data_IF_884476149631
#
_entry.id   IF_884476149631
#
_cell.length_a   1.000
_cell.length_b   1.000
_cell.length_c   1.000
_cell.angle_alpha   90.00
_cell.angle_beta   90.00
_cell.angle_gamma   90.00
#
_symmetry.space_group_name_H-M   'P 1'
#
loop_
_entity.id
_entity.type
_entity.pdbx_description
1 polymer ?
#
# COMPACT_ATOMS: atom_id res chain seq x y z
N UNK A 1 6.81 -18.41 20.16
CA UNK A 1 6.41 -17.27 20.70
C UNK A 1 5.07 -17.02 20.43
N UNK A 2 4.34 -16.11 21.06
CA UNK A 2 2.57 -15.14 20.93
C UNK A 2 3.12 -13.87 19.97
N UNK A 3 2.70 -14.17 18.57
CA UNK A 3 2.87 -13.38 17.88
C UNK A 3 1.34 -12.17 17.17
N UNK A 4 1.05 -11.40 18.36
CA UNK A 4 -0.02 -10.38 17.92
C UNK A 4 0.52 -9.41 16.75
N UNK A 5 -0.29 -9.60 15.54
CA UNK A 5 -0.29 -8.76 14.17
C UNK A 5 -1.21 -8.19 14.50
N UNK A 6 -1.18 -6.35 14.05
CA UNK A 6 -1.77 -5.23 14.27
C UNK A 6 -2.28 -4.90 12.83
N UNK A 7 -3.26 -4.67 12.37
CA UNK A 7 -3.49 -3.82 10.70
C UNK A 7 -5.19 -3.16 10.78
N UNK A 8 -5.54 -2.28 10.14
CA UNK A 8 -6.18 -1.45 9.85
C UNK A 8 -7.02 -2.51 8.90
N UNK A 9 -8.66 -2.70 8.86
CA UNK A 9 -9.17 -3.57 8.22
C UNK A 9 -9.28 -2.96 6.25
N UNK A 10 -8.32 -3.26 5.64
CA UNK A 10 -7.90 -2.42 4.36
C UNK A 10 -7.44 -3.72 3.58
N UNK A 11 -8.19 -4.43 2.91
CA UNK A 11 -7.93 -5.37 2.12
C UNK A 11 -6.38 -5.21 1.72
N UNK A 12 -5.84 -4.28 0.89
CA UNK A 12 -4.48 -3.46 0.19
C UNK A 12 -3.27 -3.66 1.74
N UNK A 13 -3.58 -3.69 2.46
CA UNK A 13 -2.85 -3.73 3.87
C UNK A 13 -2.82 -5.34 4.35
N UNK A 14 -3.79 -6.10 4.18
CA UNK A 14 -3.57 -7.17 5.22
C UNK A 14 -3.15 -8.81 4.10
N UNK A 15 -4.00 -8.31 2.72
CA UNK A 15 -3.88 -9.77 1.69
C UNK A 15 -2.30 -9.39 1.54
N UNK A 16 -1.69 -9.04 1.34
CA UNK A 16 -0.44 -9.04 0.29
C UNK A 16 0.51 -9.22 1.40
N UNK A 17 0.22 -8.71 2.60
CA UNK A 17 1.61 -8.50 3.95
C UNK A 17 0.98 -9.43 4.75
N UNK A 18 0.20 -8.72 6.01
CA UNK A 18 -0.18 -8.91 7.01
C UNK A 18 -0.47 -10.79 7.05
N UNK A 19 -1.47 -11.05 6.37
CA UNK A 19 -2.03 -12.46 6.53
C UNK A 19 -1.21 -13.44 5.55
N UNK A 20 0.09 -13.57 4.55
CA UNK A 20 1.28 -14.39 4.66
C UNK A 20 2.08 -13.75 5.67
N UNK A 21 2.08 -13.03 6.17
CA UNK A 21 3.10 -13.29 7.22
C UNK A 21 2.86 -13.98 8.59
N UNK A 22 1.18 -13.75 8.88
CA UNK A 22 0.72 -14.67 10.31
C UNK A 22 1.14 -15.78 9.51
N UNK A 23 0.98 -16.15 8.25
CA UNK A 23 1.21 -17.69 8.00
C UNK A 23 2.57 -18.03 8.15
N UNK A 24 3.42 -17.38 7.76
CA UNK A 24 5.06 -17.84 7.63
C UNK A 24 5.16 -17.74 9.33
N UNK A 25 4.71 -16.88 10.56
CA UNK A 25 5.03 -16.90 11.72
C UNK A 25 4.58 -18.57 12.23
N UNK A 26 3.13 -18.90 11.82
CA UNK A 26 2.75 -19.95 12.22
C UNK A 26 3.52 -21.89 11.18
N UNK A 27 4.05 -21.37 10.49
CA UNK A 27 4.68 -22.33 9.63
C UNK A 27 6.00 -22.55 10.46
N UNK A 28 6.56 -21.94 11.29
CA UNK A 28 7.70 -21.85 11.89
C UNK A 28 7.07 -22.09 13.31
N UNK A 29 6.17 -22.60 13.57
CA UNK A 29 5.74 -23.60 15.01
C UNK A 29 5.22 -22.12 15.95
N UNK A 30 4.94 -20.79 15.88
CA UNK A 30 4.70 -19.68 16.44
C UNK A 30 3.37 -19.65 16.91
N UNK A 31 2.77 -19.60 17.58
CA UNK A 31 1.12 -18.88 17.50
C UNK A 31 1.00 -17.39 17.13
N UNK A 32 0.61 -16.86 15.70
CA UNK A 32 0.50 -16.04 15.26
C UNK A 32 -1.16 -15.63 14.85
N UNK A 33 -1.55 -14.57 15.54
CA UNK A 33 -3.26 -14.17 15.24
C UNK A 33 -3.01 -12.64 14.89
N UNK A 34 -4.08 -12.46 13.90
CA UNK A 34 -4.09 -10.70 13.38
C UNK A 34 -5.00 -9.73 14.06
N UNK A 35 -4.75 -9.11 14.73
CA UNK A 35 -6.07 -8.45 15.45
C UNK A 35 -6.37 -7.06 14.14
N UNK A 36 -7.64 -7.10 14.00
CA UNK A 36 -8.66 -6.03 13.16
C UNK A 36 -9.55 -5.72 13.35
N UNK A 37 -10.29 -4.53 12.46
CA UNK A 37 -11.83 -4.48 12.43
C UNK A 37 -12.92 -5.43 11.70
N UNK A 38 -14.22 -5.54 12.19
CA UNK A 38 -15.61 -6.48 11.80
C UNK A 38 -15.19 -6.78 10.56
N UNK A 39 -14.52 -5.48 9.00
CA UNK A 39 -14.75 -5.65 7.87
C UNK A 39 -14.33 -7.62 7.45
N UNK A 40 -12.72 -7.51 8.41
CA UNK A 40 -11.94 -9.04 7.91
C UNK A 40 -12.25 -9.79 8.87
N UNK A 41 -13.14 -10.06 9.44
CA UNK A 41 -13.67 -11.03 10.21
C UNK A 41 -13.41 -12.38 9.89
N UNK A 42 -13.43 -12.03 8.83
CA UNK A 42 -13.85 -14.19 7.76
C UNK A 42 -12.26 -14.31 7.71
N UNK A 43 -11.56 -13.56 7.59
CA UNK A 43 -10.02 -14.14 7.41
C UNK A 43 -9.52 -15.24 8.64
N UNK A 44 -9.21 -16.03 8.62
CA UNK A 44 -8.96 -16.89 9.32
C UNK A 44 -7.44 -16.71 10.48
N UNK A 45 -7.63 -17.21 11.63
CA UNK A 45 -6.90 -16.83 12.66
C UNK A 45 -6.66 -15.05 12.87
N UNK A 46 -8.41 -14.61 13.02
CA UNK A 46 -8.69 -13.36 13.19
C UNK A 46 -9.13 -13.38 14.32
N UNK A 47 -8.23 -11.58 15.09
CA UNK A 47 -9.07 -11.12 16.54
C UNK A 47 -9.54 -9.42 16.48
N UNK A 48 -11.38 -10.20 16.09
CA UNK A 48 -11.77 -8.70 16.04
C UNK A 48 -12.09 -8.01 16.85
N UNK A 49 -12.28 -6.69 16.60
CA UNK A 49 -10.96 -5.60 16.97
C UNK A 49 -12.64 -4.62 17.04
N UNK A 50 -13.41 -4.77 17.93
CA UNK A 50 -15.04 -4.20 17.45
C UNK A 50 -15.13 -2.49 16.84
N UNK A 51 -14.32 -1.83 18.01
CA UNK A 51 -14.28 -0.46 17.10
C UNK A 51 -13.26 0.13 16.60
N UNK A 52 -12.46 -0.58 15.68
CA UNK A 52 -11.76 -0.50 14.47
C UNK A 52 -12.46 -0.39 13.20
N UNK A 53 -12.78 0.86 12.45
CA UNK A 53 -13.94 0.90 11.42
C UNK A 53 -12.94 0.33 10.39
N UNK A 54 -13.98 -0.01 8.85
CA UNK A 54 -12.95 0.23 8.00
C UNK A 54 -12.81 1.30 7.23
N UNK A 55 -12.28 1.89 6.51
CA UNK A 55 -12.63 3.74 5.61
C UNK A 55 -14.04 3.25 4.52
N UNK A 56 -14.44 2.09 4.67
CA UNK A 56 -16.29 2.08 3.65
C UNK A 56 -17.37 2.61 4.96
N UNK A 57 -16.40 2.58 6.24
CA UNK A 57 -17.70 1.97 7.04
C UNK A 57 -17.77 3.91 8.21
N UNK A 58 -16.90 4.70 7.20
CA UNK A 58 -16.46 6.05 7.95
C UNK A 58 -17.73 7.06 6.94
N UNK A 59 -18.36 6.71 5.74
CA UNK A 59 -19.12 6.93 5.12
C UNK A 59 -18.17 7.98 3.79
N UNK A 60 -18.67 8.53 2.80
CA UNK A 60 -18.22 9.11 1.70
C UNK A 60 -17.29 10.21 2.79
N UNK A 61 -15.64 9.84 1.96
CA UNK A 61 -15.04 11.30 2.22
C UNK A 61 -15.27 12.56 1.89
N UNK A 62 -15.12 13.15 2.65
CA UNK A 62 -15.38 14.64 2.74
C UNK A 62 -14.86 14.91 1.37
N UNK A 63 -15.83 16.46 0.98
CA UNK A 63 -15.21 16.63 -0.77
C UNK A 63 -13.73 16.91 -0.82
N UNK A 64 -13.24 16.30 -1.76
CA UNK A 64 -11.39 16.23 -2.06
C UNK A 64 -11.20 18.07 -1.97
N UNK A 65 -10.59 18.50 -1.08
CA UNK A 65 -9.25 20.04 -0.90
C UNK A 65 -8.19 19.59 -1.12
N UNK A 66 -7.68 19.49 -2.61
CA UNK A 66 -6.03 19.66 -2.18
C UNK A 66 -5.41 20.29 -1.32
N UNK A 67 -5.34 19.73 -0.31
CA UNK A 67 -4.62 20.54 0.63
C UNK A 67 -2.77 20.70 0.45
N UNK A 68 -2.20 21.72 0.56
CA UNK A 68 -0.73 22.28 -0.06
C UNK A 68 0.15 21.26 0.05
N UNK A 69 -0.02 20.08 1.26
CA UNK A 69 0.88 18.94 1.61
C UNK A 69 0.23 17.37 1.41
N UNK A 70 -0.40 17.22 0.97
CA UNK A 70 -1.41 15.82 0.73
C UNK A 70 -1.75 15.00 1.23
N UNK A 71 -1.62 15.73 2.28
CA UNK A 71 -2.25 14.26 4.02
C UNK A 71 -4.02 15.12 3.54
N UNK A 72 -4.15 13.98 2.88
CA UNK A 72 -6.68 13.54 3.55
C UNK A 72 -6.30 14.04 5.31
N UNK A 73 -6.71 14.22 5.57
CA UNK A 73 -7.16 14.47 7.24
C UNK A 73 -8.52 13.17 7.17
N UNK A 74 -7.41 11.82 6.66
CA UNK A 74 -8.20 11.26 6.74
C UNK A 74 -9.46 10.31 8.09
N UNK A 75 -10.43 10.24 7.81
CA UNK A 75 -10.63 9.69 9.34
C UNK A 75 -10.07 8.71 9.96
N UNK A 76 -9.20 7.93 9.58
CA UNK A 76 -8.64 6.64 10.02
C UNK A 76 -7.35 7.06 11.26
N UNK A 77 -7.05 8.62 11.44
CA UNK A 77 -5.87 9.04 12.03
C UNK A 77 -6.80 10.05 12.54
N UNK A 78 -8.03 9.72 13.13
CA UNK A 78 -8.46 10.31 14.59
C UNK A 78 -7.68 10.09 15.84
N UNK A 79 -7.63 10.98 16.70
CA UNK A 79 -7.43 10.70 18.16
C UNK A 79 -8.48 9.54 19.12
N UNK A 80 -9.48 9.33 18.90
CA UNK A 80 -10.22 8.70 18.76
C UNK A 80 -10.26 7.34 18.38
N UNK A 81 -9.94 7.01 16.83
CA UNK A 81 -10.02 5.96 15.98
C UNK A 81 -8.60 5.15 16.97
N UNK A 82 -7.63 6.11 16.63
CA UNK A 82 -6.24 5.31 17.57
C UNK A 82 -6.18 4.49 19.41
N UNK A 83 -6.77 5.62 19.67
CA UNK A 83 -7.05 5.10 21.42
C UNK A 83 -8.26 4.21 21.13
N UNK A 84 -9.53 4.40 20.69
CA UNK A 84 -10.23 3.03 20.57
C UNK A 84 -9.29 1.59 19.98
N UNK A 85 -8.55 1.50 18.91
CA UNK A 85 -7.73 0.61 18.44
C UNK A 85 -6.53 0.12 19.84
N UNK A 86 -5.58 0.87 20.28
CA UNK A 86 -5.28 1.11 21.42
C UNK A 86 -6.01 -0.02 23.14
N UNK A 87 -7.10 0.52 23.11
CA UNK A 87 -7.93 0.26 24.17
C UNK A 87 -8.29 -1.63 23.69
N UNK A 88 -8.81 -1.55 22.56
CA UNK A 88 -9.28 -2.86 21.97
C UNK A 88 -7.77 -4.13 21.64
N UNK A 89 -6.71 -3.76 21.47
CA UNK A 89 -5.83 -4.64 21.68
C UNK A 89 -5.67 -4.94 22.97
N UNK A 90 -5.49 -3.94 23.59
CA UNK A 90 -4.98 -3.78 25.09
C UNK A 90 -5.64 -4.81 25.83
N UNK A 91 -7.06 -5.09 25.91
CA UNK A 91 -7.86 -5.53 26.26
C UNK A 91 -7.49 -7.04 25.86
N UNK A 92 -7.60 -7.44 24.63
CA UNK A 92 -7.06 -8.71 23.99
C UNK A 92 -5.79 -9.33 24.68
N UNK A 93 -4.48 -8.37 24.72
CA UNK A 93 -3.49 -8.37 24.75
C UNK A 93 -3.13 -8.89 26.39
N UNK A 94 -3.76 -8.62 27.35
CA UNK A 94 -3.70 -8.64 28.79
C UNK A 94 -4.17 -10.24 28.85
N UNK A 95 -4.91 -10.67 28.03
CA UNK A 95 -5.51 -11.89 28.27
C UNK A 95 -4.44 -13.25 27.60
N UNK A 96 -4.53 -12.81 26.69
CA UNK A 96 -3.71 -13.55 25.56
C UNK A 96 -2.14 -13.67 25.62
N UNK A 97 -1.61 -12.31 26.10
CA UNK A 97 -0.22 -12.20 26.52
C UNK A 97 0.68 -12.48 25.64
N UNK A 98 0.46 -11.85 24.02
CA UNK A 98 1.82 -11.77 22.86
C UNK A 98 3.11 -11.36 23.74
N UNK A 99 4.28 -12.08 23.10
CA UNK A 99 5.74 -11.86 23.18
C UNK A 99 6.46 -10.69 22.67
N UNK A 100 5.56 -10.32 21.36
CA UNK A 100 5.85 -9.30 20.34
C UNK A 100 4.41 -8.81 19.79
N UNK A 101 4.35 -7.65 19.95
CA UNK A 101 3.20 -6.82 18.96
C UNK A 101 3.84 -6.57 17.16
N UNK A 102 3.35 -7.45 16.15
CA UNK A 102 4.11 -6.74 14.96
C UNK A 102 2.95 -5.82 14.38
N UNK A 103 3.29 -4.34 13.91
CA UNK A 103 2.40 -3.43 13.31
C UNK A 103 2.54 -3.20 11.73
N UNK A 104 1.02 -2.49 10.85
CA UNK A 104 1.50 -2.41 10.02
C UNK A 104 1.76 -0.49 10.18
N UNK A 105 2.62 -0.23 9.24
CA UNK A 105 2.54 1.64 9.47
C UNK A 105 1.46 2.71 9.53
N UNK A 106 0.34 1.89 9.30
CA UNK A 106 -0.88 2.43 9.26
C UNK A 106 -1.89 2.76 10.84
N UNK A 107 -1.32 1.34 11.61
CA UNK A 107 -2.02 0.50 12.64
C UNK A 107 -1.18 1.54 14.12
N UNK A 108 -1.60 2.34 14.58
CA UNK A 108 -0.69 3.34 15.72
C UNK A 108 -1.40 2.30 17.02
N UNK A 109 -2.49 1.60 16.80
CA UNK A 109 -2.90 1.30 18.28
C UNK A 109 -1.81 0.23 18.50
N UNK A 110 -1.64 -0.71 17.98
CA UNK A 110 -0.53 -2.12 18.20
C UNK A 110 0.69 -1.34 18.80
N UNK A 111 1.34 -0.28 18.69
CA UNK A 111 2.14 0.50 19.04
C UNK A 111 2.10 0.73 20.78
N UNK A 112 0.99 1.73 20.60
CA UNK A 112 0.40 2.12 22.09
C UNK A 112 0.25 0.93 22.91
N UNK A 113 -0.12 0.02 22.46
CA UNK A 113 -0.71 -1.40 23.59
C UNK A 113 0.69 -2.14 23.72
N UNK A 114 1.98 -1.83 22.55
CA UNK A 114 3.10 -2.62 23.26
C UNK A 114 3.88 -2.12 24.28
N UNK A 115 3.35 -0.23 23.59
CA UNK A 115 4.70 0.78 25.21
C UNK A 115 3.60 0.16 26.48
N UNK A 116 2.10 0.46 26.30
CA UNK A 116 1.88 0.05 27.95
C UNK A 116 2.11 -1.19 28.71
N UNK A 117 1.83 -2.06 27.90
CA UNK A 117 2.55 -3.72 28.26
C UNK A 117 4.12 -3.94 28.46
N UNK A 118 4.65 -2.69 27.76
CA UNK A 118 6.33 -2.75 28.44
C UNK A 118 6.41 -4.05 27.67
N UNK A 119 6.10 -4.84 26.13
CA UNK A 119 7.09 -5.81 25.23
C UNK A 119 7.60 -4.95 24.06
N UNK A 120 8.28 -5.95 23.32
CA UNK A 120 8.43 -5.70 22.07
C UNK A 120 7.99 -5.48 20.99
N UNK A 121 8.13 -4.52 20.25
CA UNK A 121 6.80 -4.35 18.77
C UNK A 121 8.11 -3.82 17.70
N UNK A 122 7.58 -4.52 16.53
CA UNK A 122 8.00 -4.61 15.24
C UNK A 122 7.19 -3.59 14.44
N UNK A 123 7.78 -3.05 13.13
CA UNK A 123 6.92 -2.03 12.32
C UNK A 123 7.23 -2.76 10.99
N UNK A 124 6.23 -3.26 9.96
CA UNK A 124 6.07 -3.65 8.91
C UNK A 124 5.35 -2.51 8.09
N UNK A 125 6.90 -2.04 6.99
CA UNK A 125 6.11 -0.80 6.80
C UNK A 125 5.41 -1.13 5.24
N UNK A 126 4.34 -1.47 5.02
CA UNK A 126 3.51 -1.17 3.92
C UNK A 126 2.95 -0.56 3.15
N UNK A 127 3.81 1.35 3.57
CA UNK A 127 3.54 2.28 2.98
C UNK A 127 4.26 3.06 3.66
N UNK A 128 5.32 3.77 3.28
CA UNK A 128 6.35 4.61 3.45
C UNK A 128 5.96 6.05 4.14
N UNK A 129 5.25 6.14 4.98
CA UNK A 129 5.11 7.06 6.38
C UNK A 129 6.28 7.32 7.11
N UNK A 130 7.18 6.87 7.51
CA UNK A 130 8.35 7.32 8.51
C UNK A 130 9.13 7.68 7.70
N UNK A 131 9.22 8.10 6.60
CA UNK A 131 10.00 8.91 6.48
C UNK A 131 9.21 10.15 5.69
N UNK A 132 8.35 10.24 5.35
CA UNK A 132 7.04 11.27 5.33
C UNK A 132 7.33 12.81 6.39
N UNK A 133 8.15 12.25 7.27
CA UNK A 133 7.66 13.57 8.52
C UNK A 133 6.51 14.32 8.63
N UNK A 134 5.02 13.84 8.72
CA UNK A 134 3.52 13.74 8.71
C UNK A 134 4.06 14.55 10.42
N UNK A 135 4.31 15.69 10.90
CA UNK A 135 4.28 16.25 12.13
C UNK A 135 2.87 15.96 12.97
N UNK A 136 1.89 16.31 11.94
CA UNK A 136 0.85 15.97 12.38
C UNK A 136 0.23 14.34 13.28
N UNK A 137 0.92 13.56 12.42
CA UNK A 137 1.02 12.18 13.19
C UNK A 137 1.50 11.53 13.99
N UNK A 138 2.75 12.58 13.89
CA UNK A 138 3.66 12.49 15.33
C UNK A 138 2.86 12.99 16.52
N UNK A 139 2.72 14.48 16.39
CA UNK A 139 1.64 14.88 17.51
C UNK A 139 0.13 14.09 17.56
N UNK A 140 0.08 13.18 16.81
CA UNK A 140 -1.09 12.33 17.14
C UNK A 140 -0.92 11.01 17.98
N UNK A 141 0.10 10.51 17.74
CA UNK A 141 0.35 9.70 18.54
C UNK A 141 1.08 10.09 19.90
N UNK A 142 2.08 10.83 19.72
CA UNK A 142 2.05 11.82 21.35
C UNK A 142 0.55 11.51 22.19
N UNK A 143 -0.14 12.82 21.92
CA UNK A 143 -1.42 12.82 22.51
C UNK A 143 -2.20 11.54 22.98
N UNK A 144 -1.79 10.42 21.99
CA UNK A 144 -2.51 9.64 22.36
C UNK A 144 -1.64 8.89 23.78
N UNK A 145 -0.16 8.50 23.31
CA UNK A 145 1.00 8.34 24.66
C UNK A 145 0.49 8.99 25.86
N UNK A 146 0.26 10.47 25.96
CA UNK A 146 -0.29 11.05 27.06
C UNK A 146 -1.51 10.53 27.67
N UNK A 147 -2.07 10.25 27.01
CA UNK A 147 -3.49 9.70 27.73
C UNK A 147 -3.13 8.34 28.40
N UNK A 148 -2.72 7.38 27.74
CA UNK A 148 -2.11 5.99 28.05
C UNK A 148 -1.43 5.93 29.34
N UNK A 149 -0.59 7.90 29.51
CA UNK A 149 0.92 7.46 30.45
C UNK A 149 1.90 6.82 30.36
N UNK A 150 2.33 6.65 28.48
CA UNK A 150 3.71 5.58 28.32
C UNK A 150 4.28 6.35 27.22
N UNK A 151 5.70 6.22 27.34
CA UNK A 151 6.72 7.24 26.49
C UNK A 151 7.26 6.14 25.34
N UNK A 152 7.81 6.56 24.36
CA UNK A 152 7.69 6.24 23.01
C UNK A 152 8.89 4.85 23.31
N UNK A 153 8.92 3.88 22.64
CA UNK A 153 9.82 2.62 22.39
C UNK A 153 9.71 3.18 20.87
N UNK A 154 11.45 2.41 20.83
CA UNK A 154 11.36 1.94 19.08
C UNK A 154 11.46 0.59 19.00
N UNK A 155 10.89 0.63 17.66
CA UNK A 155 11.00 -1.18 17.09
C UNK A 155 12.04 -1.64 17.11
N UNK A 156 12.22 -3.08 17.53
CA UNK A 156 13.15 -3.89 17.54
C UNK A 156 13.27 -4.75 16.26
N UNK A 157 12.31 -4.37 15.28
CA UNK A 157 12.28 -4.52 13.79
C UNK A 157 12.00 -3.59 13.09
N UNK A 158 12.55 -2.63 11.91
CA UNK A 158 11.66 -1.92 10.88
C UNK A 158 12.01 -2.74 9.86
N UNK A 159 11.11 -3.35 8.94
CA UNK A 159 10.74 -4.34 7.68
C UNK A 159 10.44 -3.05 6.67
N UNK A 160 11.08 -2.26 5.69
CA UNK A 160 11.13 -2.38 4.23
C UNK A 160 11.00 -3.54 3.44
N UNK A 161 9.25 -2.76 2.65
CA UNK A 161 9.17 -3.93 1.33
C UNK A 161 9.42 -3.58 0.47
N UNK A 162 10.73 -2.96 -0.21
CA UNK A 162 10.97 -2.18 -0.73
C UNK A 162 12.79 -2.36 -0.94
N UNK A 163 13.97 -2.03 -2.34
CA UNK A 163 14.75 -1.49 -2.26
C UNK A 163 15.45 -0.53 -0.80
N UNK A 164 16.66 -0.07 -0.46
CA UNK A 164 16.74 0.80 0.15
C UNK A 164 17.10 2.20 -0.72
N UNK A 165 17.13 2.14 -1.98
CA UNK A 165 17.08 3.25 -2.99
C UNK A 165 15.52 3.25 -3.00
N UNK A 166 14.64 3.18 -2.27
CA UNK A 166 13.57 3.71 -2.77
C UNK A 166 13.05 4.32 -1.25
N UNK A 167 12.81 3.94 -0.01
CA UNK A 167 13.74 4.57 0.69
C UNK A 167 13.98 4.14 2.36
N UNK A 168 14.52 4.42 3.28
CA UNK A 168 15.60 3.80 4.11
C UNK A 168 14.55 2.90 5.17
N UNK A 169 15.30 1.99 5.55
CA UNK A 169 14.59 1.00 6.61
C UNK A 169 15.73 0.44 7.41
N UNK A 170 15.62 -0.47 8.47
CA UNK A 170 16.60 -0.93 8.89
C UNK A 170 16.59 -2.31 8.66
N UNK A 171 15.63 -2.83 7.78
CA UNK A 171 16.17 -4.06 6.90
C UNK A 171 15.11 -3.89 5.79
N UNK A 172 15.64 -4.68 4.36
CA UNK A 172 14.62 -4.58 3.75
C UNK A 172 14.54 -5.62 2.94
N UNK A 173 13.21 -6.20 2.86
CA UNK A 173 12.03 -7.55 2.03
C UNK A 173 11.78 -7.36 0.41
N UNK A 174 11.56 -8.41 -0.06
CA UNK A 174 11.01 -8.30 -1.27
C UNK A 174 9.19 -9.29 -0.69
N UNK A 175 8.48 -8.85 -1.44
CA UNK A 175 7.58 -9.51 -1.48
C UNK A 175 7.10 -10.26 -3.03
N UNK A 176 7.22 -11.52 -2.54
CA UNK A 176 6.84 -11.84 -3.91
C UNK A 176 5.52 -11.39 -4.84
N UNK A 177 5.54 -11.62 -6.26
CA UNK A 177 5.21 -11.66 -7.13
C UNK A 177 4.49 -12.29 -7.87
N UNK A 178 3.30 -12.18 -8.73
CA UNK A 178 2.92 -13.71 -9.28
C UNK A 178 3.75 -13.48 -10.88
N UNK A 179 4.19 -14.11 -11.11
CA UNK A 179 4.90 -14.06 -12.56
C UNK A 179 3.32 -14.49 -13.44
N UNK A 180 3.66 -13.87 -14.68
CA UNK A 180 2.33 -14.12 -15.74
C UNK A 180 3.06 -14.89 -16.51
N UNK A 181 2.71 -15.96 -17.50
CA UNK A 181 2.80 -16.34 -18.75
C UNK A 181 3.46 -15.79 -19.74
N UNK A 182 4.45 -15.87 -20.79
CA UNK A 182 5.35 -14.64 -21.02
C UNK A 182 4.35 -13.90 -22.58
N UNK A 183 3.68 -15.22 -22.90
CA UNK A 183 2.92 -15.00 -24.54
C UNK A 183 1.70 -13.69 -24.51
N UNK A 184 2.26 -12.80 -24.82
CA UNK A 184 0.96 -11.81 -25.67
C UNK A 184 -0.04 -11.32 -24.38
N UNK A 185 0.85 -10.23 -23.19
CA UNK A 185 0.19 -9.80 -22.48
C UNK A 185 -0.14 -8.11 -22.77
N UNK A 186 -0.57 -7.56 -22.57
CA UNK A 186 -0.69 -5.98 -22.60
C UNK A 186 0.82 -5.37 -22.46
N UNK A 187 0.89 -4.46 -23.67
CA UNK A 187 1.83 -3.59 -23.37
C UNK A 187 1.87 -2.74 -22.41
N UNK A 188 0.31 -2.15 -21.82
CA UNK A 188 0.16 -1.16 -20.97
C UNK A 188 -0.80 -1.70 -20.12
N UNK A 189 -0.79 -1.70 -18.88
CA UNK A 189 -1.30 -1.69 -17.33
C UNK A 189 -2.10 -0.34 -17.08
N UNK A 190 -3.53 -0.70 -16.65
CA UNK A 190 -3.98 0.64 -16.25
C UNK A 190 -4.22 0.02 -14.77
N UNK A 191 -4.60 0.66 -13.56
CA UNK A 191 -5.06 -0.03 -12.47
C UNK A 191 -4.76 1.24 -11.34
N UNK A 192 -5.70 1.61 -10.85
CA UNK A 192 -6.13 2.91 -9.90
C UNK A 192 -6.64 2.10 -8.31
N UNK A 193 -6.63 1.01 -7.68
CA UNK A 193 -6.21 -0.28 -6.47
C UNK A 193 -8.19 0.15 -6.29
N UNK A 194 -8.33 -0.68 -5.30
CA UNK A 194 -9.91 -0.83 -5.15
C UNK A 194 -10.65 -0.21 -4.52
N UNK A 195 -9.92 0.85 -3.91
CA UNK A 195 -10.83 1.91 -3.14
C UNK A 195 -10.70 3.43 -3.41
N UNK A 196 -10.16 3.51 -5.04
CA UNK A 196 -10.34 5.11 -5.86
C UNK A 196 -11.69 4.80 -5.93
N UNK A 197 -12.27 3.96 -6.62
CA UNK A 197 -13.98 4.44 -6.96
C UNK A 197 -14.74 4.72 -5.32
N UNK A 198 -14.46 4.37 -4.24
CA UNK A 198 -14.98 4.75 -3.02
C UNK A 198 -14.88 6.23 -2.67
N UNK A 199 -13.47 7.02 -2.96
CA UNK A 199 -13.04 7.85 -2.62
C UNK A 199 -13.14 8.81 -3.29
N UNK A 200 -13.73 8.64 -4.83
CA UNK A 200 -13.85 9.55 -5.76
C UNK A 200 -15.01 8.83 -6.62
N UNK A 201 -16.03 9.03 -6.13
CA UNK A 201 -17.55 8.72 -6.37
C UNK A 201 -17.79 10.28 -7.74
N UNK A 202 -18.16 9.43 -8.64
CA UNK A 202 -18.24 10.44 -9.56
C UNK A 202 -16.96 11.20 -10.88
N UNK A 203 -15.84 10.98 -10.58
CA UNK A 203 -14.83 11.13 -11.39
C UNK A 203 -14.57 10.73 -12.53
N UNK A 204 -14.36 11.39 -13.55
CA UNK A 204 -14.26 11.22 -14.89
C UNK A 204 -13.13 11.00 -15.54
N UNK A 205 -11.86 10.48 -14.01
CA UNK A 205 -10.48 9.98 -14.57
C UNK A 205 -10.53 8.79 -15.27
N UNK A 206 -11.70 7.89 -15.08
CA UNK A 206 -11.24 6.93 -15.87
C UNK A 206 -11.42 6.74 -17.19
N UNK A 207 -12.49 7.52 -17.63
CA UNK A 207 -12.93 8.19 -19.25
C UNK A 207 -11.68 9.04 -19.14
N UNK A 208 -10.94 9.75 -18.59
CA UNK A 208 -9.56 9.95 -19.15
C UNK A 208 -8.47 9.26 -19.39
N UNK A 209 -8.29 8.61 -18.95
CA UNK A 209 -7.19 7.30 -18.95
C UNK A 209 -7.80 6.23 -20.14
N UNK A 210 -9.05 5.80 -19.90
CA UNK A 210 -9.50 5.23 -21.12
C UNK A 210 -9.16 5.58 -22.78
N UNK A 211 -9.75 7.05 -23.00
CA UNK A 211 -9.76 7.84 -24.42
C UNK A 211 -7.79 7.92 -24.25
N UNK A 212 -7.52 8.53 -23.36
CA UNK A 212 -6.01 8.44 -23.55
C UNK A 212 -5.26 6.87 -24.16
N UNK A 213 -5.35 6.16 -23.75
CA UNK A 213 -5.01 5.03 -23.80
C UNK A 213 -5.56 4.40 -25.40
N UNK A 214 -6.68 5.21 -25.50
CA UNK A 214 -7.22 4.92 -27.19
C UNK A 214 -6.29 5.61 -28.26
N UNK A 215 -5.69 6.52 -27.74
CA UNK A 215 -4.62 7.64 -28.63
C UNK A 215 -3.17 6.98 -28.53
N UNK A 216 -2.91 5.86 -27.74
CA UNK A 216 -1.65 4.88 -27.92
C UNK A 216 -1.85 3.86 -28.54
N UNK A 217 -1.12 3.86 -29.70
CA UNK A 217 -1.37 2.33 -30.82
C UNK A 217 -0.31 1.69 -29.71
N UNK A 218 -0.51 0.72 -28.59
CA UNK A 218 0.13 0.06 -27.91
C UNK A 218 -1.68 -0.79 -27.20
N UNK A 219 -1.31 -2.23 -26.99
CA UNK A 219 -2.50 -3.02 -26.50
C UNK A 219 -2.41 -2.39 -24.73
N UNK A 220 -3.70 -2.01 -24.46
CA UNK A 220 -3.60 -1.88 -22.98
C UNK A 220 -4.97 -2.50 -22.46
N UNK A 221 -4.54 -2.61 -21.11
CA UNK A 221 -6.12 -3.20 -20.03
C UNK A 221 -5.88 -2.48 -18.92
N UNK A 222 -7.26 -2.17 -18.79
CA UNK A 222 -7.88 -1.30 -17.76
C UNK A 222 -8.82 -1.66 -16.71
N UNK A 223 -7.92 -1.81 -15.53
CA UNK A 223 -9.41 -2.39 -14.09
C UNK A 223 -10.42 -0.79 -14.08
N UNK A 224 -11.38 -1.55 -14.16
CA UNK A 224 -12.43 -0.22 -14.34
C UNK A 224 -13.41 -0.70 -13.27
N UNK A 225 -12.94 -1.57 -11.92
CA UNK A 225 -14.14 -1.43 -11.09
C UNK A 225 -15.79 -2.08 -11.46
N UNK A 226 -16.63 -2.90 -10.55
CA UNK A 226 -17.79 -3.34 -10.84
C UNK A 226 -18.73 -2.12 -10.41
N UNK A 227 -18.33 -1.19 -11.52
CA UNK A 227 -19.87 -0.21 -12.24
C UNK A 227 -19.60 -0.58 -13.41
N UNK A 228 -21.18 -0.09 -14.06
CA UNK A 228 -21.44 -0.31 -15.24
C UNK A 228 -20.82 1.00 -16.17
N UNK A 229 -19.96 0.41 -17.27
CA UNK A 229 -19.20 1.21 -18.47
C UNK A 229 -19.64 2.05 -19.22
N UNK A 230 -20.18 3.35 -19.04
CA UNK A 230 -20.55 3.80 -20.50
C UNK A 230 -19.87 5.10 -21.33
N UNK A 231 -18.44 4.99 -21.28
CA UNK A 231 -17.41 5.72 -21.57
C UNK A 231 -17.43 5.23 -22.95
N UNK A 232 -15.67 5.56 -23.68
CA UNK A 232 -15.08 4.82 -24.82
C UNK A 232 -14.70 3.74 -24.62
N UNK A 233 -14.81 3.24 -25.96
CA UNK A 233 -14.09 1.82 -26.11
C UNK A 233 -13.79 1.75 -27.31
N UNK A 234 -12.15 2.35 -26.88
CA UNK A 234 -11.48 1.85 -28.20
C UNK A 234 -10.46 0.37 -28.44
N UNK A 235 -10.84 0.35 -29.55
CA UNK A 235 -10.25 -1.17 -29.93
C UNK A 235 -8.89 -2.00 -29.20
N UNK A 236 -8.03 -1.09 -29.52
CA UNK A 236 -6.78 -1.50 -28.39
C UNK A 236 -7.11 -1.55 -26.93
N UNK A 237 -8.06 -1.15 -26.22
CA UNK A 237 -8.27 -1.34 -24.56
C UNK A 237 -9.17 -2.25 -24.77
N UNK A 238 -8.90 -3.41 -23.22
CA UNK A 238 -9.45 -3.82 -23.18
C UNK A 238 -9.95 -3.03 -21.66
N UNK A 239 -10.98 -3.34 -21.45
CA UNK A 239 -12.26 -2.90 -20.16
C UNK A 239 -11.85 -4.35 -19.34
N UNK A 240 -11.62 -4.40 -18.00
CA UNK A 240 -12.22 -5.39 -16.69
C UNK A 240 -12.40 -5.02 -15.10
N UNK A 241 -13.64 -5.59 -15.05
CA UNK A 241 -14.04 -5.09 -13.87
C UNK A 241 -12.76 -5.00 -12.66
N UNK A 242 -11.86 -6.47 -12.89
CA UNK A 242 -10.40 -6.25 -12.06
C UNK A 242 -9.59 -7.25 -13.12
N UNK A 243 -8.61 -7.06 -12.85
CA UNK A 243 -7.34 -7.59 -13.18
C UNK A 243 -6.38 -8.49 -12.56
N UNK A 244 -5.76 -9.25 -12.91
CA UNK A 244 -4.75 -9.78 -12.20
C UNK A 244 -3.04 -8.69 -12.13
N UNK A 245 -3.27 -7.69 -11.54
CA UNK A 245 -2.27 -6.99 -12.14
C UNK A 245 -0.78 -8.02 -12.01
N UNK A 246 -0.42 -8.18 -11.11
CA UNK A 246 0.95 -8.93 -11.05
C UNK A 246 1.56 -9.30 -11.53
N UNK A 247 0.48 -10.44 -12.46
CA UNK A 247 0.73 -11.35 -14.08
C UNK A 247 0.91 -10.42 -14.90
N UNK A 248 -0.32 -9.52 -15.14
CA UNK A 248 0.03 -8.60 -16.46
C UNK A 248 1.25 -7.31 -16.33
N UNK A 249 1.84 -6.95 -15.06
CA UNK A 249 2.73 -6.30 -14.90
C UNK A 249 4.31 -7.49 -15.08
N UNK A 250 4.44 -8.47 -15.44
CA UNK A 250 5.84 -9.07 -16.00
C UNK A 250 5.71 -9.52 -17.33
N UNK A 251 4.80 -8.84 -18.26
CA UNK A 251 4.52 -8.54 -19.62
C UNK A 251 4.52 -7.29 -19.93
N UNK A 252 4.01 -6.21 -19.22
CA UNK A 252 3.88 -4.96 -19.20
C UNK A 252 5.34 -3.94 -19.45
N UNK A 253 5.00 -3.07 -20.65
CA UNK A 253 6.01 -1.91 -20.87
C UNK A 253 5.66 -1.04 -20.17
N UNK A 254 4.45 -0.51 -19.41
CA UNK A 254 3.71 0.61 -18.92
C UNK A 254 3.15 0.39 -18.11
N UNK A 255 3.35 0.58 -16.81
CA UNK A 255 2.00 0.79 -15.48
C UNK A 255 1.51 2.43 -15.51
N UNK A 256 0.13 2.58 -15.70
CA UNK A 256 -0.84 3.73 -15.36
C UNK A 256 -1.14 3.46 -14.19
N UNK A 257 -0.56 4.43 -13.20
CA UNK A 257 -1.50 4.06 -12.08
C UNK A 257 -1.31 5.06 -10.67
N UNK A 258 -2.25 4.93 -10.01
CA UNK A 258 -2.95 6.17 -8.80
C UNK A 258 -1.31 6.81 -8.11
N UNK A 259 -0.28 5.48 -8.45
CA UNK A 259 1.24 5.67 -7.49
C UNK A 259 0.65 5.09 -6.27
N UNK A 260 -0.38 4.06 -5.60
CA UNK A 260 -0.71 3.43 -4.01
C UNK A 260 0.46 2.25 -3.92
N UNK A 261 0.97 2.48 -3.17
CA UNK A 261 2.30 1.55 -2.28
C UNK A 261 2.33 0.27 -3.17
N UNK A 262 1.47 -0.70 -2.79
CA UNK A 262 1.41 -1.67 -3.12
C UNK A 262 1.40 -2.12 -4.75
N UNK A 263 1.02 -1.35 -5.49
CA UNK A 263 1.04 -1.19 -7.31
C UNK A 263 2.09 -0.67 -7.64
N UNK A 264 2.98 0.16 -6.94
CA UNK A 264 4.35 0.84 -6.82
C UNK A 264 5.05 -0.34 -6.66
N UNK A 265 5.34 -0.64 -5.61
CA UNK A 265 5.72 -2.06 -5.37
C UNK A 265 5.63 -3.44 -6.51
N UNK A 266 4.59 -3.76 -7.20
CA UNK A 266 4.24 -4.52 -8.08
C UNK A 266 5.02 -4.57 -9.19
N UNK A 267 5.11 -2.81 -9.43
CA UNK A 267 5.66 -2.39 -10.81
C UNK A 267 7.64 -2.03 -10.60
N UNK A 268 7.53 -2.41 -9.27
CA UNK A 268 9.13 -1.99 -9.02
C UNK A 268 9.50 -3.51 -9.41
N UNK A 269 8.83 -4.50 -9.09
CA UNK A 269 9.92 -5.94 -8.49
C UNK A 269 9.40 -6.58 -9.73
N UNK A 270 8.52 -5.87 -10.87
CA UNK A 270 7.93 -5.78 -12.44
C UNK A 270 9.75 -5.56 -13.58
N UNK A 271 10.18 -4.23 -12.88
CA UNK A 271 11.15 -3.63 -13.55
C UNK A 271 9.99 -2.74 -14.36
N UNK A 272 8.54 -2.87 -14.12
CA UNK A 272 7.92 -2.00 -15.12
C UNK A 272 7.74 -0.31 -14.43
N UNK A 273 8.35 0.45 -15.86
CA UNK A 273 8.14 1.84 -15.55
C UNK A 273 6.99 2.27 -15.37
N UNK A 274 6.27 3.90 -15.02
CA UNK A 274 4.90 4.09 -14.08
C UNK A 274 4.75 5.60 -14.77
N UNK A 275 3.62 5.39 -15.02
CA UNK A 275 2.85 6.96 -15.50
C UNK A 275 2.01 7.34 -13.75
N UNK A 276 2.67 8.00 -12.90
CA UNK A 276 1.90 7.89 -11.69
C UNK A 276 0.99 9.23 -11.88
N UNK A 277 -0.09 8.89 -11.09
CA UNK A 277 -1.56 9.85 -10.95
C UNK A 277 -1.57 9.98 -9.81
N UNK A 278 -1.30 10.53 -9.02
CA UNK A 278 -1.00 10.62 -7.26
C UNK A 278 -2.66 10.93 -6.77
N UNK A 279 -3.17 10.78 -6.31
CA UNK A 279 -5.16 11.23 -6.13
C UNK A 279 -4.92 11.59 -4.65
N UNK A 280 -4.64 10.80 -3.71
CA UNK A 280 -4.69 10.86 -2.15
C UNK A 280 -3.43 10.27 -1.36
N UNK A 281 -3.74 10.40 -0.05
CA UNK A 281 -2.34 9.57 1.00
C UNK A 281 -0.82 9.84 0.82
N UNK A 282 -0.44 8.31 0.74
CA UNK A 282 0.80 8.65 0.44
C UNK A 282 1.46 8.97 -1.12
N UNK A 283 0.10 8.49 -1.70
CA UNK A 283 0.60 8.82 -3.37
C UNK A 283 0.93 10.07 -4.01
N UNK A 284 0.76 10.76 -3.72
CA UNK A 284 1.85 12.13 -3.95
C UNK A 284 3.43 11.91 -3.94
N UNK A 285 3.77 11.34 -2.22
CA UNK A 285 5.13 11.11 -2.22
C UNK A 285 5.58 10.07 -3.23
N UNK A 286 4.53 8.80 -2.79
CA UNK A 286 5.53 7.99 -4.19
C UNK A 286 5.69 8.26 -5.64
N UNK A 287 4.61 9.37 -5.99
CA UNK A 287 4.43 9.70 -7.30
C UNK A 287 5.81 10.28 -7.72
N UNK A 288 5.83 11.67 -6.65
CA UNK A 288 7.47 12.35 -6.24
C UNK A 288 8.47 11.20 -6.45
N UNK A 289 8.85 10.29 -5.51
CA UNK A 289 9.79 9.04 -5.96
C UNK A 289 9.96 8.24 -6.80
N UNK A 290 9.34 8.09 -7.21
CA UNK A 290 8.91 7.25 -8.53
C UNK A 290 9.35 8.57 -9.86
N UNK A 291 9.10 9.84 -9.71
CA UNK A 291 9.79 10.91 -10.67
C UNK A 291 11.26 10.72 -10.26
N UNK A 292 11.67 11.04 -9.22
CA UNK A 292 13.08 11.08 -8.56
C UNK A 292 14.20 10.21 -9.08
N UNK A 293 13.50 8.65 -8.85
CA UNK A 293 14.28 7.58 -9.41
C UNK A 293 14.47 7.64 -10.45
N UNK A 294 13.87 8.27 -11.54
CA UNK A 294 13.73 8.08 -13.12
C UNK A 294 12.73 7.20 -13.28
N UNK A 295 11.93 6.37 -12.66
CA UNK A 295 11.70 4.99 -13.20
C UNK A 295 9.86 5.43 -13.79
N UNK A 296 9.73 6.41 -14.06
CA UNK A 296 8.89 7.31 -15.09
C UNK A 296 8.25 8.46 -14.25
N UNK A 297 7.09 8.76 -14.55
CA UNK A 297 6.72 10.58 -14.48
C UNK A 297 5.88 10.91 -13.85
N UNK A 298 5.49 11.65 -12.66
CA UNK A 298 4.97 12.20 -12.47
C UNK A 298 3.41 13.19 -13.51
N UNK A 299 2.08 12.93 -12.90
CA UNK A 299 1.03 13.59 -13.77
C UNK A 299 0.28 14.13 -12.96
N UNK A 300 0.15 15.54 -12.66
CA UNK A 300 -1.33 15.67 -11.97
C UNK A 300 -2.42 15.89 -12.43
N UNK A 301 -3.75 15.17 -11.73
CA UNK A 301 -4.84 14.84 -12.37
C UNK A 301 -5.73 16.11 -12.05
N UNK A 302 -6.05 17.66 -11.67
CA UNK A 302 -6.19 18.41 -12.10
C UNK A 302 -5.94 19.33 -13.09
N UNK A 303 -7.24 19.14 -14.10
CA UNK A 303 -7.71 19.81 -15.30
C UNK A 303 -6.50 18.68 -16.44
N UNK A 304 -6.83 17.53 -16.14
CA UNK A 304 -5.93 16.52 -16.72
C UNK A 304 -6.62 16.33 -18.10
N UNK A 305 -6.57 15.93 -19.53
CA UNK A 305 -7.34 15.76 -20.93
C UNK A 305 -6.43 14.50 -21.26
N UNK A 306 -6.95 13.73 -22.12
CA UNK A 306 -6.70 12.37 -22.66
C UNK A 306 -5.38 12.42 -23.65
N UNK A 307 -5.70 13.76 -24.61
CA UNK A 307 -4.00 13.67 -24.96
C UNK A 307 -3.36 14.45 -24.50
N UNK A 308 -2.87 15.28 -23.40
CA UNK A 308 -2.04 15.14 -22.10
C UNK A 308 -1.26 13.65 -21.52
N UNK A 309 -2.39 13.23 -21.24
CA UNK A 309 -2.24 11.71 -20.31
C UNK A 309 -1.51 11.10 -21.76
N UNK A 310 -1.92 10.73 -22.89
CA UNK A 310 -1.31 10.03 -23.83
C UNK A 310 0.18 10.55 -24.71
N UNK A 311 0.07 11.52 -24.53
CA UNK A 311 1.80 12.11 -24.74
C UNK A 311 2.57 11.80 -23.42
N UNK A 312 1.77 11.55 -22.39
CA UNK A 312 2.97 10.95 -21.15
C UNK A 312 3.34 9.61 -21.40
N UNK A 313 2.04 8.58 -21.47
CA UNK A 313 2.03 7.24 -21.72
C UNK A 313 2.90 7.22 -22.74
N UNK A 314 3.02 8.23 -23.79
CA UNK A 314 3.60 7.88 -25.16
C UNK A 314 5.48 7.99 -24.75
N UNK A 315 5.46 8.80 -24.06
CA UNK A 315 6.89 9.16 -23.67
C UNK A 315 7.77 8.74 -22.97
N UNK A 316 6.79 7.99 -21.61
CA UNK A 316 7.55 6.61 -20.89
C UNK A 316 7.66 5.67 -21.79
N UNK A 317 6.54 4.78 -22.87
CA UNK A 317 7.12 3.91 -23.25
C UNK A 317 8.40 4.13 -24.45
N UNK A 318 8.37 5.25 -25.07
CA UNK A 318 9.27 5.08 -25.81
C UNK A 318 11.13 5.60 -25.40
N UNK A 319 10.91 6.07 -23.79
CA UNK A 319 12.00 6.60 -23.30
C UNK A 319 12.42 5.20 -22.89
N UNK A 320 14.03 4.53 -23.22
CA UNK A 320 14.83 3.86 -22.47
C UNK A 320 15.19 4.01 -21.11
N UNK A 321 15.56 5.23 -20.86
CA UNK A 321 16.16 5.41 -19.77
C UNK A 321 15.16 4.99 -18.57
N UNK A 322 13.71 5.33 -18.83
CA UNK A 322 12.99 4.94 -17.93
C UNK A 322 12.62 2.85 -17.27
N UNK A 323 12.75 2.11 -18.49
CA UNK A 323 13.07 1.16 -18.53
C UNK A 323 14.02 0.64 -18.02
N UNK A 324 15.54 1.23 -18.43
CA UNK A 324 16.47 0.92 -17.53
C UNK A 324 16.64 0.99 -16.46
N UNK A 325 16.06 2.01 -15.82
CA UNK A 325 15.82 2.35 -14.00
C UNK A 325 14.90 1.16 -13.27
N UNK A 326 13.84 1.52 -13.74
CA UNK A 326 12.60 0.28 -13.47
C UNK A 326 13.68 -1.10 -13.50
N UNK A 327 14.18 -1.47 -14.42
CA UNK A 327 15.12 -3.12 -14.59
C UNK A 327 16.13 -2.77 -12.99
N UNK A 328 16.67 -1.94 -12.84
CA UNK A 328 18.12 -1.70 -12.39
C UNK A 328 17.61 -2.04 -11.05
N UNK A 329 16.22 -1.10 -10.72
CA UNK A 329 15.20 -0.99 -9.38
C UNK A 329 14.55 -2.31 -9.19
N UNK A 330 14.22 -3.29 -10.08
CA UNK A 330 13.80 -5.17 -9.93
C UNK A 330 15.15 -5.50 -9.49
N UNK A 331 16.05 -5.56 -10.20
CA UNK A 331 17.59 -6.07 -10.19
C UNK A 331 17.94 -6.14 -8.13
N UNK A 332 17.81 -5.04 -7.67
CA UNK A 332 18.06 -4.73 -6.30
C UNK A 332 16.66 -5.38 -5.45
N UNK A 333 15.36 -5.55 -6.02
CA UNK A 333 14.58 -6.05 -5.43
C UNK A 333 14.59 -7.24 -5.30
N UNK A 334 14.86 -7.92 -6.28
CA UNK A 334 15.13 -9.92 -6.73
C UNK A 334 16.06 -10.39 -5.87
N UNK A 335 17.29 -9.81 -5.37
CA UNK A 335 18.33 -9.73 -4.35
C UNK A 335 18.04 -9.62 -2.83
N UNK A 336 16.78 -9.29 -2.50
CA UNK A 336 16.70 -9.36 -1.30
C UNK A 336 15.84 -10.08 -0.57
N UNK A 337 15.84 -10.50 0.52
CA UNK A 337 15.38 -11.76 1.03
C UNK A 337 13.63 -11.82 0.95
N UNK A 338 13.50 -12.59 0.75
CA UNK A 338 11.50 -12.84 0.64
C UNK A 338 10.70 -12.10 2.20
N UNK A 339 10.15 -11.18 2.48
CA UNK A 339 9.78 -10.83 3.88
C UNK A 339 9.04 -12.00 4.28
N UNK A 340 8.43 -13.10 3.97
CA UNK A 340 8.45 -14.57 4.49
C UNK A 340 9.51 -15.19 5.97
N UNK A 341 10.65 -14.37 5.54
CA UNK A 341 11.81 -14.06 6.21
C UNK A 341 11.98 -13.49 8.08
N UNK A 342 10.75 -12.71 7.88
CA UNK A 342 10.85 -11.75 8.71
C UNK A 342 10.48 -12.33 10.22
N UNK A 343 10.07 -13.66 10.24
CA UNK A 343 9.91 -14.27 11.75
C UNK A 343 11.29 -14.59 11.97
N UNK A 344 12.15 -14.82 11.44
CA UNK A 344 13.86 -15.57 11.81
C UNK A 344 14.19 -14.49 12.39
N UNK A 345 14.19 -13.18 11.83
CA UNK A 345 14.84 -12.08 11.93
C UNK A 345 14.06 -11.49 13.59
N UNK A 346 12.72 -11.70 13.50
CA UNK A 346 12.40 -10.98 14.69
C UNK A 346 12.62 -11.90 16.36
N UNK A 347 12.80 -13.25 15.88
CA UNK A 347 12.92 -14.36 16.89
C UNK A 347 14.56 -13.59 17.65
N UNK A 348 15.26 -13.35 16.28
CA UNK A 348 17.07 -13.01 16.96
C UNK A 348 16.60 -11.62 17.85
N UNK A 349 15.51 -11.28 17.38
CA UNK A 349 15.53 -9.85 18.51
C UNK A 349 14.67 -9.27 19.94
N UNK A 350 14.05 -10.43 19.72
CA UNK A 350 12.97 -10.40 21.14
C UNK A 350 13.56 -11.83 22.15
#
# INVERSE_FOLDING_TARGET
>A
MRVLLTSLPIHSHLMPTMVPLARAFRQRGHEAVIATGPAMAHLEHTVVMPDISAPSDLGPPPPWIPERDGVLKVPLWSDALVVASAANILDFARTWRPDVIVRETSEYGGQIAAEVLGIPHALIDIAPFAPLEIPLLDELVDKVRARFQVGATEPVLTAGLTPASWHPAQHHFRVPIEQGDEDEGPEIVASFGTNAQWLMPGSTLPHVVVEALGEVSARAVVAIGHGAWTGPRPSNVRLAPEIPQQRLLGTAKVFVTHAGYSGVREALTAGVPMVAMPLFADQPRNADRIQDLGVGVRVDVKGLTATVLAERIQHVLNTRRYHDAAENLAAQTIDLEVFTSIPDHLVSAV
#
